data_IF_321887215640
#
_entry.id   IF_321887215640
#
_cell.length_a   1.000
_cell.length_b   1.000
_cell.length_c   1.000
_cell.angle_alpha   90.00
_cell.angle_beta   90.00
_cell.angle_gamma   90.00
#
_symmetry.space_group_name_H-M   'P 1'
#
loop_
_entity.id
_entity.type
_entity.pdbx_description
1 polymer ?
#
# COMPACT_ATOMS: atom_id res chain seq x y z
N UNK A 1 -37.16 -16.33 34.97
CA UNK A 1 -35.73 -17.47 34.78
C UNK A 1 -35.12 -16.41 34.53
N UNK A 2 -34.06 -15.33 35.17
CA UNK A 2 -33.51 -14.38 35.19
C UNK A 2 -32.12 -14.97 34.32
N UNK A 3 -32.30 -14.27 32.77
CA UNK A 3 -31.05 -14.33 32.14
C UNK A 3 -30.16 -13.55 32.48
N UNK A 4 -29.20 -13.84 34.13
CA UNK A 4 -27.94 -13.09 34.44
C UNK A 4 -26.99 -13.72 33.54
N UNK A 5 -26.94 -12.45 33.05
CA UNK A 5 -25.50 -11.98 32.40
C UNK A 5 -24.01 -12.63 33.31
N UNK A 6 -23.34 -13.16 32.75
CA UNK A 6 -22.38 -13.78 33.67
C UNK A 6 -21.26 -13.03 32.69
N UNK A 7 -20.36 -13.28 33.98
CA UNK A 7 -18.99 -12.47 33.06
C UNK A 7 -18.41 -14.12 31.79
N UNK A 8 -18.68 -14.81 31.85
CA UNK A 8 -18.05 -15.32 30.42
C UNK A 8 -19.31 -15.25 29.79
N UNK A 9 -20.26 -14.36 29.70
CA UNK A 9 -20.94 -14.52 28.38
C UNK A 9 -20.41 -13.07 27.84
N UNK A 10 -20.05 -12.44 28.83
CA UNK A 10 -19.00 -10.84 28.29
C UNK A 10 -18.15 -11.16 27.62
N UNK A 11 -16.79 -12.01 28.29
CA UNK A 11 -16.17 -12.72 27.24
C UNK A 11 -15.88 -12.93 26.60
N UNK A 12 -17.23 -14.30 25.94
CA UNK A 12 -17.33 -14.50 24.80
C UNK A 12 -17.90 -13.74 23.61
N UNK A 13 -18.91 -12.76 23.93
CA UNK A 13 -19.30 -11.45 23.34
C UNK A 13 -17.71 -10.84 23.06
N UNK A 14 -16.80 -10.63 23.64
CA UNK A 14 -15.80 -9.83 23.36
C UNK A 14 -15.08 -10.41 22.36
N UNK A 15 -14.52 -11.45 22.89
CA UNK A 15 -13.41 -12.66 21.72
C UNK A 15 -14.45 -12.46 20.29
N UNK A 16 -15.59 -12.59 20.49
CA UNK A 16 -16.42 -12.71 19.00
C UNK A 16 -16.16 -11.31 18.17
N UNK A 17 -16.48 -10.66 19.06
CA UNK A 17 -15.81 -9.33 18.40
C UNK A 17 -14.72 -8.99 17.87
N UNK A 18 -13.68 -9.28 19.00
CA UNK A 18 -12.48 -9.26 18.44
C UNK A 18 -12.00 -10.26 17.54
N UNK A 19 -12.66 -10.97 17.30
CA UNK A 19 -12.19 -11.98 15.86
C UNK A 19 -12.44 -11.21 14.69
N UNK A 20 -13.59 -10.53 14.48
CA UNK A 20 -14.00 -10.25 13.35
C UNK A 20 -13.15 -8.68 13.21
N UNK A 21 -13.08 -8.19 14.33
CA UNK A 21 -12.45 -6.74 14.13
C UNK A 21 -10.37 -6.91 13.65
N UNK A 22 -9.72 -8.05 14.38
CA UNK A 22 -8.78 -8.37 13.61
C UNK A 22 -8.51 -9.52 12.35
N UNK A 23 -9.59 -9.98 12.24
CA UNK A 23 -9.54 -10.03 10.70
C UNK A 23 -9.78 -9.04 9.81
N UNK A 24 -10.73 -8.24 9.92
CA UNK A 24 -11.13 -6.47 8.99
C UNK A 24 -9.73 -5.98 9.48
N UNK A 25 -9.00 -5.77 10.18
CA UNK A 25 -7.61 -5.58 10.75
C UNK A 25 -6.64 -6.14 9.83
N UNK A 26 -6.44 -7.21 9.69
CA UNK A 26 -5.90 -7.88 8.25
C UNK A 26 -5.83 -8.01 7.16
N UNK A 27 -7.00 -8.03 6.86
CA UNK A 27 -7.48 -8.07 5.01
C UNK A 27 -7.41 -5.90 5.07
N UNK A 28 -7.20 -5.51 6.01
CA UNK A 28 -7.31 -3.68 5.72
C UNK A 28 -5.61 -3.46 5.46
N UNK A 29 -4.54 -4.45 6.58
CA UNK A 29 -3.39 -4.31 6.33
C UNK A 29 -2.88 -4.75 4.90
N UNK A 30 -3.33 -5.95 4.46
CA UNK A 30 -2.84 -6.46 3.08
C UNK A 30 -3.32 -5.47 2.42
N UNK A 31 -4.54 -5.25 1.97
CA UNK A 31 -5.23 -4.08 1.14
C UNK A 31 -3.92 -2.92 0.96
N UNK A 32 -4.18 -2.24 2.11
CA UNK A 32 -2.99 -1.13 2.07
C UNK A 32 -1.80 -1.36 1.81
N UNK A 33 -1.04 -2.65 1.73
CA UNK A 33 -0.15 -3.17 1.20
C UNK A 33 0.27 -3.03 -0.34
N UNK A 34 -0.68 -3.71 -0.69
CA UNK A 34 -1.23 -3.32 -2.62
C UNK A 34 -1.07 -2.41 -2.99
N UNK A 35 -1.63 -1.66 -2.59
CA UNK A 35 -2.09 -0.09 -2.92
C UNK A 35 -1.11 0.75 -2.65
N UNK A 36 -0.24 0.86 -1.46
CA UNK A 36 1.05 1.86 -1.14
C UNK A 36 2.15 0.98 -2.28
N UNK A 37 2.62 -0.45 -2.35
CA UNK A 37 3.37 -0.54 -3.75
C UNK A 37 2.81 -0.26 -5.03
N UNK A 38 1.63 -0.07 -5.31
CA UNK A 38 1.37 0.53 -6.74
C UNK A 38 1.36 1.65 -7.04
N UNK A 39 0.80 2.27 -5.90
CA UNK A 39 1.49 3.96 -5.75
C UNK A 39 2.85 4.07 -5.93
N UNK A 40 3.95 3.69 -5.53
CA UNK A 40 5.88 3.77 -5.39
C UNK A 40 5.85 3.50 -6.83
N UNK A 41 5.16 1.92 -7.06
CA UNK A 41 6.03 1.77 -8.42
C UNK A 41 5.14 3.15 -9.76
N UNK A 42 3.86 3.28 -9.79
CA UNK A 42 3.71 4.28 -10.74
C UNK A 42 4.48 5.95 -10.45
N UNK A 43 4.34 6.38 -9.23
CA UNK A 43 5.57 7.44 -9.15
C UNK A 43 7.13 7.66 -9.20
N UNK A 44 7.75 6.05 -9.14
CA UNK A 44 8.84 5.62 -9.97
C UNK A 44 8.89 5.87 -11.57
N UNK A 45 7.93 5.56 -11.92
CA UNK A 45 7.95 5.47 -13.61
C UNK A 45 7.34 6.74 -13.87
N UNK A 46 6.90 7.83 -13.47
CA UNK A 46 6.54 9.06 -13.65
C UNK A 46 7.38 9.69 -13.48
N UNK A 47 8.46 9.82 -13.17
CA UNK A 47 9.57 10.79 -12.43
C UNK A 47 10.66 10.03 -13.94
N UNK A 48 11.16 8.92 -13.55
CA UNK A 48 11.30 8.10 -14.72
C UNK A 48 11.60 8.48 -15.85
N UNK A 49 10.16 8.67 -16.50
CA UNK A 49 9.32 9.31 -17.69
C UNK A 49 9.92 10.45 -18.13
N UNK A 50 9.40 11.25 -17.22
CA UNK A 50 9.70 12.78 -17.15
C UNK A 50 10.97 12.88 -17.03
N UNK A 51 11.89 12.72 -16.60
CA UNK A 51 13.33 12.56 -16.59
C UNK A 51 14.07 11.87 -17.78
N UNK A 52 13.76 10.90 -18.49
CA UNK A 52 13.93 10.48 -19.52
C UNK A 52 13.78 11.14 -20.89
N UNK A 53 12.20 11.72 -20.84
CA UNK A 53 11.75 12.45 -21.98
C UNK A 53 12.53 14.01 -21.88
N UNK A 54 12.74 14.89 -20.59
CA UNK A 54 13.60 15.76 -20.51
C UNK A 54 15.26 15.82 -21.10
N UNK A 55 15.83 14.31 -20.95
CA UNK A 55 17.21 14.23 -21.48
C UNK A 55 17.58 14.15 -23.05
N UNK A 56 16.13 13.16 -23.43
CA UNK A 56 16.24 13.15 -24.92
C UNK A 56 16.19 14.75 -25.61
N UNK A 57 15.86 15.67 -24.95
CA UNK A 57 15.59 16.66 -26.12
C UNK A 57 16.85 17.75 -25.17
N UNK A 58 17.50 17.40 -24.58
CA UNK A 58 18.99 18.03 -23.92
C UNK A 58 20.14 17.25 -24.82
N UNK A 59 20.25 16.09 -25.38
CA UNK A 59 21.18 15.69 -25.99
C UNK A 59 22.25 16.62 -26.99
N UNK A 60 23.52 16.97 -26.67
CA UNK A 60 24.31 17.78 -27.06
C UNK A 60 24.84 16.36 -28.42
N UNK A 61 25.05 16.45 -29.69
CA UNK A 61 25.07 15.75 -30.54
C UNK A 61 26.70 16.27 -30.43
N UNK A 62 27.52 15.26 -30.31
CA UNK A 62 29.13 15.76 -30.61
C UNK A 62 29.82 15.11 -31.52
N UNK A 63 29.87 15.74 -33.32
CA UNK A 63 30.10 15.14 -34.22
C UNK A 63 31.63 14.85 -34.00
N UNK A 64 32.37 13.92 -33.78
CA UNK A 64 33.51 13.09 -33.52
C UNK A 64 34.18 13.45 -34.79
N UNK A 65 35.07 14.41 -34.86
CA UNK A 65 36.09 15.20 -35.96
C UNK A 65 37.82 14.15 -35.73
N UNK A 66 37.41 13.14 -36.12
CA UNK A 66 38.64 13.17 -36.17
C UNK A 66 39.99 13.70 -36.72
N UNK A 67 40.76 14.39 -36.13
CA UNK A 67 42.14 15.22 -37.01
C UNK A 67 43.10 14.00 -37.16
#
# INVERSE_FOLDING_TARGET
MSDRITRADIEAKFAELQGDVEHAGEAAKGVGMVVAGVVAVVVISMVFLFGKRRGRRQTTTVEIRRV
#
